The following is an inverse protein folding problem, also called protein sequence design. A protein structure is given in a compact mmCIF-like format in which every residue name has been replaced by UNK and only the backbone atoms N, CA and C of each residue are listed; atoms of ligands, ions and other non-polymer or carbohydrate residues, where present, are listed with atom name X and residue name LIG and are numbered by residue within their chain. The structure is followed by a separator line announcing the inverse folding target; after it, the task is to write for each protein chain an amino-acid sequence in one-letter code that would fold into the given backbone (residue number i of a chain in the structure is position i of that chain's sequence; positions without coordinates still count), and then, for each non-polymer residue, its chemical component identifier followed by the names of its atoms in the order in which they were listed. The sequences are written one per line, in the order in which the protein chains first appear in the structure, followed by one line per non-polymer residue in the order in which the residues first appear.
data_IF_533089247787
#
_entry.id   IF_533089247787
#
_cell.length_a   1.000
_cell.length_b   1.000
_cell.length_c   1.000
_cell.angle_alpha   90.00
_cell.angle_beta   90.00
_cell.angle_gamma   90.00
#
_symmetry.space_group_name_H-M   'P 1'
#
loop_
_entity.id
_entity.type
_entity.pdbx_description
1 polymer ?
#
# COMPACT_ATOMS: atom_id res chain seq x y z
N UNK A 1 -28.99 66.59 -16.27
CA UNK A 1 -28.34 65.19 -15.78
C UNK A 1 -26.46 65.16 -15.67
N UNK A 2 -26.44 65.92 -17.05
CA UNK A 2 -24.54 65.73 -17.37
C UNK A 2 -23.50 66.50 -16.27
N UNK A 3 -24.53 67.97 -15.56
CA UNK A 3 -23.54 68.41 -14.42
C UNK A 3 -22.99 67.85 -13.31
N UNK A 4 -24.14 66.67 -13.10
CA UNK A 4 -23.91 66.16 -11.41
C UNK A 4 -22.55 64.68 -12.09
N UNK A 5 -22.78 64.24 -13.33
CA UNK A 5 -20.83 63.51 -13.66
C UNK A 5 -20.38 64.32 -13.62
N UNK A 6 -20.45 65.72 -14.57
CA UNK A 6 -19.15 66.35 -14.02
C UNK A 6 -18.35 67.13 -12.39
N UNK A 7 -19.34 66.86 -11.63
CA UNK A 7 -19.22 67.23 -10.39
C UNK A 7 -18.08 66.26 -9.66
N UNK A 8 -18.89 64.60 -9.87
CA UNK A 8 -18.68 63.38 -9.79
C UNK A 8 -16.85 63.41 -10.03
N UNK A 9 -16.83 63.69 -11.19
CA UNK A 9 -15.47 63.46 -12.08
C UNK A 9 -14.36 64.16 -11.40
N UNK A 10 -15.04 65.68 -10.95
CA UNK A 10 -14.06 66.50 -10.75
C UNK A 10 -13.63 66.12 -8.88
N UNK A 11 -14.55 65.97 -8.39
CA UNK A 11 -14.30 64.98 -6.81
C UNK A 11 -13.64 64.08 -6.52
N UNK A 12 -13.65 63.59 -7.96
CA UNK A 12 -12.55 62.00 -7.58
C UNK A 12 -11.61 61.76 -8.04
N UNK A 13 -11.18 63.00 -8.90
CA UNK A 13 -10.02 63.54 -9.41
C UNK A 13 -9.05 64.66 -8.07
N UNK A 14 -10.01 64.75 -7.63
CA UNK A 14 -9.33 66.14 -6.45
C UNK A 14 -9.37 65.35 -5.23
N UNK A 15 -10.25 63.97 -5.08
CA UNK A 15 -9.78 63.33 -3.67
C UNK A 15 -8.51 62.13 -4.33
N UNK A 16 -7.79 62.37 -3.85
CA UNK A 16 -6.63 60.76 -3.77
C UNK A 16 -7.09 59.28 -4.06
N UNK A 17 -8.26 59.36 -3.36
CA UNK A 17 -8.96 58.34 -3.56
C UNK A 17 -9.02 57.04 -4.64
N UNK A 18 -8.82 57.49 -6.02
CA UNK A 18 -8.86 56.73 -6.71
C UNK A 18 -7.10 55.70 -6.98
N UNK A 19 -6.25 56.30 -6.50
CA UNK A 19 -5.24 56.00 -6.20
C UNK A 19 -4.79 55.04 -5.34
N UNK A 20 -5.97 55.37 -3.94
CA UNK A 20 -5.81 54.61 -2.98
C UNK A 20 -6.52 52.94 -3.58
N UNK A 21 -7.67 52.81 -4.05
CA UNK A 21 -8.55 51.74 -4.16
C UNK A 21 -7.93 51.03 -5.78
N UNK A 22 -7.22 51.77 -6.30
CA UNK A 22 -6.17 51.03 -6.93
C UNK A 22 -5.04 50.17 -6.27
N UNK A 23 -4.40 50.77 -5.65
CA UNK A 23 -3.09 50.08 -4.70
C UNK A 23 -3.80 48.93 -3.79
N UNK A 24 -4.82 49.25 -3.68
CA UNK A 24 -5.70 48.44 -2.61
C UNK A 24 -6.01 46.71 -3.51
N UNK A 25 -6.31 47.25 -4.47
CA UNK A 25 -6.98 46.10 -5.24
C UNK A 25 -5.61 45.40 -6.16
N UNK A 26 -4.94 46.15 -6.66
CA UNK A 26 -3.76 45.28 -6.54
C UNK A 26 -3.11 44.71 -5.80
N UNK A 27 -2.94 45.35 -4.39
CA UNK A 27 -2.47 44.51 -3.32
C UNK A 27 -3.27 43.06 -3.06
N UNK A 28 -4.71 42.94 -3.52
CA UNK A 28 -5.56 41.81 -3.07
C UNK A 28 -5.50 40.63 -4.32
N UNK A 29 -4.97 41.64 -5.64
CA UNK A 29 -4.94 40.50 -7.29
C UNK A 29 -3.64 39.85 -6.77
N UNK A 30 -2.92 40.51 -6.19
CA UNK A 30 -1.37 39.65 -5.59
C UNK A 30 -1.47 38.81 -4.75
N UNK A 31 -1.90 39.39 -3.20
CA UNK A 31 -1.69 38.80 -2.48
C UNK A 31 -2.55 37.53 -2.03
N UNK A 32 -3.45 37.52 -2.63
CA UNK A 32 -4.94 36.29 -2.37
C UNK A 32 -4.58 35.26 -3.20
N UNK A 33 -4.03 35.04 -4.53
CA UNK A 33 -3.21 34.26 -5.33
C UNK A 33 -2.36 33.66 -4.27
N UNK A 34 -1.38 34.72 -3.94
CA UNK A 34 -0.23 33.77 -2.73
C UNK A 34 -0.46 33.16 -1.27
N UNK A 35 -1.53 33.43 -0.94
CA UNK A 35 -1.71 33.06 -0.01
C UNK A 35 -2.78 31.72 -0.54
N UNK A 36 -3.35 31.71 -0.85
CA UNK A 36 -4.01 30.49 -1.66
C UNK A 36 -3.03 29.46 -2.09
N UNK A 37 -2.36 29.99 -3.03
CA UNK A 37 -1.01 28.94 -3.01
C UNK A 37 -0.30 28.30 -1.99
N UNK A 38 0.22 29.43 -1.30
CA UNK A 38 0.92 28.78 0.13
C UNK A 38 -0.14 27.88 0.95
N UNK A 39 -1.54 28.05 1.13
CA UNK A 39 -2.21 27.13 1.34
C UNK A 39 -2.60 25.70 0.72
N UNK A 40 -2.99 25.62 -0.37
CA UNK A 40 -2.27 24.77 -1.23
C UNK A 40 -1.26 23.96 -1.06
N UNK A 41 0.20 24.41 -0.68
CA UNK A 41 1.52 23.71 -0.76
C UNK A 41 1.52 22.94 0.29
N UNK A 42 1.34 23.87 1.15
CA UNK A 42 1.11 23.48 2.73
C UNK A 42 0.14 22.31 2.62
N UNK A 43 -0.72 21.99 1.97
CA UNK A 43 -1.82 21.64 2.20
C UNK A 43 -1.02 19.86 1.90
N UNK A 44 -0.85 20.18 0.24
CA UNK A 44 -0.10 19.23 -0.44
C UNK A 44 1.12 18.61 0.29
N UNK A 45 1.95 19.41 0.97
CA UNK A 45 2.98 18.62 1.77
C UNK A 45 2.73 18.01 3.03
N UNK A 46 1.23 18.44 3.50
CA UNK A 46 1.09 17.32 4.54
C UNK A 46 0.66 16.18 3.82
N UNK A 47 -0.03 16.50 2.79
CA UNK A 47 -0.66 15.45 1.91
C UNK A 47 0.36 13.70 1.75
N UNK A 48 1.63 14.69 1.36
CA UNK A 48 2.82 13.68 0.80
C UNK A 48 3.57 12.90 1.85
N UNK A 49 3.53 14.05 3.04
CA UNK A 49 3.69 13.09 4.22
C UNK A 49 2.92 12.14 4.72
N UNK A 50 1.79 12.53 5.00
CA UNK A 50 0.80 10.97 4.99
C UNK A 50 0.63 9.87 4.26
N UNK A 51 0.74 10.32 2.44
CA UNK A 51 1.33 8.70 1.48
C UNK A 51 2.71 8.12 1.98
N UNK A 52 3.80 9.19 2.80
CA UNK A 52 5.31 8.29 2.52
C UNK A 52 4.97 7.50 3.99
N UNK A 53 4.03 7.88 4.88
CA UNK A 53 4.01 7.17 6.49
C UNK A 53 3.14 6.10 6.30
N UNK A 54 1.98 6.08 5.09
CA UNK A 54 1.43 4.70 4.74
C UNK A 54 1.74 4.08 4.07
N UNK A 55 2.73 4.50 2.73
CA UNK A 55 3.72 3.87 2.00
C UNK A 55 4.62 3.00 3.01
N UNK A 56 5.22 3.63 4.04
CA UNK A 56 6.10 2.50 5.00
C UNK A 56 5.68 1.62 5.56
N UNK A 57 4.64 2.22 6.32
CA UNK A 57 4.12 1.31 7.04
C UNK A 57 3.44 -0.48 6.53
N UNK A 58 2.81 -0.19 5.18
CA UNK A 58 2.17 -0.82 4.27
C UNK A 58 3.59 -1.85 3.79
N UNK A 59 4.60 -1.38 3.42
CA UNK A 59 5.54 -2.30 2.89
C UNK A 59 6.56 -2.70 4.31
N UNK A 60 6.30 -2.33 5.42
CA UNK A 60 6.79 -2.79 6.54
C UNK A 60 5.68 -4.44 7.02
N UNK A 61 4.62 -3.80 6.70
CA UNK A 61 3.59 -5.16 6.79
C UNK A 61 3.48 -6.31 6.17
N UNK A 62 3.60 -5.79 4.62
CA UNK A 62 4.53 -6.78 3.57
C UNK A 62 5.26 -7.55 4.04
N UNK A 63 6.49 -6.74 4.42
CA UNK A 63 8.05 -7.55 4.90
C UNK A 63 8.18 -8.40 5.57
N UNK A 64 6.82 -8.11 7.13
CA UNK A 64 6.55 -9.14 8.10
C UNK A 64 5.52 -10.12 7.60
N UNK A 65 4.84 -10.04 6.72
CA UNK A 65 4.12 -11.17 5.85
C UNK A 65 5.16 -12.26 5.45
N UNK A 66 6.10 -11.68 4.44
CA UNK A 66 7.07 -12.41 3.62
C UNK A 66 7.44 -13.35 4.72
N UNK A 67 8.17 -12.87 5.70
CA UNK A 67 8.71 -13.35 6.75
C UNK A 67 8.72 -14.20 7.39
N UNK A 68 6.95 -14.33 7.72
CA UNK A 68 6.02 -15.51 8.09
C UNK A 68 5.67 -16.30 6.83
N UNK A 69 6.08 -15.80 5.84
CA UNK A 69 5.77 -17.14 4.58
C UNK A 69 6.97 -18.05 4.10
N UNK A 70 7.77 -17.08 4.74
CA UNK A 70 9.47 -18.11 4.73
C UNK A 70 9.55 -19.01 5.69
N UNK A 71 9.00 -18.88 6.82
CA UNK A 71 8.55 -19.96 8.04
C UNK A 71 7.75 -20.95 7.62
N UNK A 72 6.61 -20.74 6.73
CA UNK A 72 5.78 -21.29 6.12
C UNK A 72 6.54 -22.25 5.31
N UNK A 73 6.94 -21.99 3.96
CA UNK A 73 7.84 -22.56 3.33
C UNK A 73 9.01 -23.80 4.06
N UNK A 74 9.46 -23.18 4.97
CA UNK A 74 10.51 -23.97 5.68
C UNK A 74 9.72 -25.57 6.16
N UNK A 75 8.59 -24.84 7.08
CA UNK A 75 7.62 -26.41 7.24
C UNK A 75 7.13 -26.98 6.60
N UNK A 76 7.00 -26.01 4.86
CA UNK A 76 6.34 -27.27 4.06
C UNK A 76 7.72 -27.70 3.39
N UNK A 77 8.76 -27.32 3.53
CA UNK A 77 9.97 -28.21 2.96
C UNK A 77 10.07 -29.34 4.22
N UNK A 78 10.34 -29.31 5.07
CA UNK A 78 10.57 -30.43 6.59
C UNK A 78 9.02 -31.44 6.16
N UNK A 79 8.27 -30.90 5.82
CA UNK A 79 7.00 -32.00 5.46
C UNK A 79 7.10 -33.01 4.33
N UNK A 80 7.97 -32.17 2.71
CA UNK A 80 8.19 -32.93 1.86
C UNK A 80 9.01 -34.01 2.29
N UNK A 81 10.10 -33.24 2.89
CA UNK A 81 11.17 -34.68 3.70
C UNK A 81 10.60 -35.48 4.31
N UNK A 82 9.65 -35.45 4.95
CA UNK A 82 9.23 -36.76 5.80
C UNK A 82 7.97 -37.08 5.00
N UNK A 83 7.71 -37.00 4.23
CA UNK A 83 6.92 -37.40 3.04
C UNK A 83 8.08 -38.80 2.08
N UNK A 84 8.82 -37.64 2.02
CA UNK A 84 10.00 -39.06 0.75
C UNK A 84 10.86 -39.99 1.67
N UNK A 85 11.00 -39.56 3.05
CA UNK A 85 11.41 -40.87 4.47
C UNK A 85 10.12 -41.69 4.34
N UNK A 86 8.69 -41.30 4.27
CA UNK A 86 7.78 -42.32 4.13
C UNK A 86 7.78 -43.27 3.00
N UNK A 87 7.84 -42.41 1.85
CA UNK A 87 7.89 -43.72 0.56
C UNK A 87 8.99 -43.79 0.61
N UNK A 88 10.11 -43.61 0.89
CA UNK A 88 11.48 -45.38 0.87
C UNK A 88 11.18 -46.15 1.35
N UNK A 89 10.54 -45.63 2.60
CA UNK A 89 10.82 -46.87 3.89
C UNK A 89 9.27 -47.78 3.72
N UNK A 90 8.22 -47.58 3.38
CA UNK A 90 6.59 -48.23 2.70
C UNK A 90 7.23 -49.20 2.31
N UNK A 91 8.08 -49.61 1.22
CA UNK A 91 8.74 -50.89 0.84
C UNK A 91 9.18 -51.97 1.41
N UNK A 92 9.95 -51.58 2.43
CA UNK A 92 10.87 -52.30 3.61
C UNK A 92 9.92 -52.89 4.56
N UNK A 93 8.51 -52.40 4.79
CA UNK A 93 7.56 -52.11 5.99
C UNK A 93 7.00 -53.68 5.04
N UNK A 94 6.82 -53.61 3.76
CA UNK A 94 6.37 -54.44 3.01
C UNK A 94 7.17 -55.92 3.07
N UNK A 95 7.83 -56.12 2.81
CA UNK A 95 8.90 -57.07 2.84
C UNK A 95 9.35 -57.98 3.92
N UNK A 96 9.50 -57.24 5.00
CA UNK A 96 9.74 -57.65 6.22
C UNK A 96 8.71 -58.44 7.30
N UNK A 97 7.64 -58.33 6.94
CA UNK A 97 6.43 -59.13 7.32
C UNK A 97 6.44 -58.39 9.01
N UNK A 98 6.68 -57.20 8.77
CA UNK A 98 7.37 -56.62 10.67
C UNK A 98 6.47 -55.60 11.50
N UNK A 99 5.81 -56.06 12.25
CA UNK A 99 6.15 -55.34 13.53
C UNK A 99 5.25 -54.11 13.58
N UNK A 100 4.69 -53.98 13.19
CA UNK A 100 3.29 -53.16 13.20
C UNK A 100 2.10 -53.41 13.43
N UNK A 101 1.21 -52.63 14.17
CA UNK A 101 -0.33 -53.02 14.25
C UNK A 101 -0.94 -52.02 13.07
N UNK A 102 -2.45 -52.57 12.14
CA UNK A 102 -2.80 -52.10 11.07
C UNK A 102 -2.92 -50.61 11.01
N UNK A 103 -2.82 -50.17 12.47
CA UNK A 103 -2.96 -48.89 12.82
C UNK A 103 -1.75 -48.31 12.17
N UNK A 104 -0.35 -48.63 12.26
CA UNK A 104 0.56 -48.10 12.44
C UNK A 104 1.03 -47.66 10.93
N UNK A 105 1.01 -48.71 10.30
CA UNK A 105 0.24 -48.89 8.96
C UNK A 105 -0.56 -47.72 7.89
N UNK A 106 -1.40 -47.58 8.86
CA UNK A 106 -2.95 -46.82 8.28
C UNK A 106 -2.15 -45.07 8.23
N UNK A 107 -1.79 -44.97 9.51
CA UNK A 107 -0.94 -44.16 9.90
C UNK A 107 0.35 -43.18 9.68
N UNK A 108 0.95 -44.04 8.95
CA UNK A 108 1.98 -43.94 7.64
C UNK A 108 1.42 -43.49 6.80
N UNK A 109 1.03 -44.06 5.76
CA UNK A 109 0.44 -43.95 5.11
C UNK A 109 -1.02 -42.25 5.09
N UNK A 110 -1.28 -42.20 6.18
CA UNK A 110 -2.22 -40.88 6.41
C UNK A 110 -1.33 -39.44 5.85
N UNK A 111 -0.08 -39.72 6.47
CA UNK A 111 0.98 -38.77 6.44
C UNK A 111 1.01 -38.72 4.89
N UNK A 112 1.43 -39.41 4.08
CA UNK A 112 1.44 -39.01 2.43
C UNK A 112 -0.09 -38.66 2.18
N UNK A 113 -0.82 -38.62 2.74
CA UNK A 113 -2.27 -37.81 2.14
C UNK A 113 -2.28 -36.69 2.17
N UNK A 114 -1.74 -36.11 3.18
CA UNK A 114 -1.33 -34.65 3.30
C UNK A 114 -0.96 -33.69 2.39
N UNK A 115 -1.53 -33.21 1.54
CA UNK A 115 -1.44 -32.55 0.60
C UNK A 115 0.08 -31.39 0.55
N UNK A 116 1.36 -30.88 0.05
CA UNK A 116 1.79 -29.81 0.21
C UNK A 116 1.63 -28.76 -0.35
N UNK A 117 0.99 -27.52 -0.03
CA UNK A 117 0.33 -26.66 -0.73
C UNK A 117 0.43 -25.26 -0.07
N UNK A 118 1.25 -24.39 -0.89
CA UNK A 118 1.87 -23.04 -0.28
C UNK A 118 0.30 -21.98 -0.60
N UNK A 119 0.51 -20.96 0.22
CA UNK A 119 -0.44 -19.89 0.14
C UNK A 119 0.12 -19.07 0.71
N UNK A 120 0.59 -17.79 -0.15
CA UNK A 120 1.14 -16.69 0.18
C UNK A 120 -0.04 -15.99 1.40
N UNK A 121 0.40 -15.38 2.81
CA UNK A 121 -0.30 -14.71 3.30
C UNK A 121 -0.56 -13.22 3.12
N UNK A 122 -2.25 -12.78 2.23
CA UNK A 122 -2.71 -11.94 1.38
C UNK A 122 -3.42 -11.00 2.31
N UNK A 123 -3.05 -11.21 3.42
CA UNK A 123 -3.86 -9.79 4.13
C UNK A 123 -3.07 -8.43 4.06
N UNK A 124 -1.90 -8.01 3.92
CA UNK A 124 -0.99 -7.10 3.81
C UNK A 124 -1.46 -6.40 2.26
N UNK A 125 -1.69 -7.18 1.50
CA UNK A 125 -1.64 -7.43 0.21
C UNK A 125 -2.94 -7.07 -0.56
N UNK A 126 -4.21 -7.52 0.34
CA UNK A 126 -5.49 -7.10 0.13
C UNK A 126 -6.16 -5.63 0.45
N UNK A 127 -4.90 -5.40 1.25
CA UNK A 127 -5.42 -3.85 1.95
C UNK A 127 -4.77 -3.04 1.10
N UNK A 128 -3.86 -3.30 0.23
CA UNK A 128 -3.20 -2.60 -1.04
C UNK A 128 -4.07 -2.79 -2.29
N UNK A 129 -4.75 -3.72 -2.54
CA UNK A 129 -5.67 -3.64 -3.74
C UNK A 129 -7.40 -2.83 -3.13
N UNK A 130 -7.35 -2.57 -2.05
CA UNK A 130 -8.72 -1.63 -1.73
C UNK A 130 -8.35 -0.41 -1.89
N UNK A 131 -7.30 0.32 -2.57
CA UNK A 131 -7.14 1.63 -2.76
C UNK A 131 -5.77 2.34 -2.09
N UNK A 132 -5.27 1.07 -1.80
CA UNK A 132 -3.86 1.57 -1.23
C UNK A 132 -2.73 1.63 -1.82
N UNK A 133 -2.80 1.58 -3.23
CA UNK A 133 -1.85 0.88 -4.28
C UNK A 133 -1.32 2.14 -4.89
N UNK A 134 -2.49 2.93 -4.96
CA UNK A 134 -1.49 4.50 -5.21
C UNK A 134 -0.93 5.32 -4.60
N UNK A 135 -0.92 5.05 -2.91
CA UNK A 135 0.15 5.29 -2.21
C UNK A 135 1.36 5.04 -2.22
N UNK A 136 1.89 3.92 -2.91
CA UNK A 136 3.81 3.04 -3.79
C UNK A 136 3.96 3.92 -4.71
N UNK A 137 5.13 5.07 -3.87
CA UNK A 137 5.09 5.73 -4.85
C UNK A 137 6.28 4.92 -6.30
N UNK A 138 6.84 4.07 -5.72
CA UNK A 138 7.71 3.03 -7.07
C UNK A 138 6.86 2.59 -7.77
N UNK A 139 6.42 2.86 -9.11
CA UNK A 139 5.62 1.94 -10.37
C UNK A 139 6.35 0.20 -10.30
N UNK A 140 7.92 0.51 -10.26
CA UNK A 140 8.24 -0.47 -10.56
C UNK A 140 8.06 -1.73 -9.46
N UNK A 141 8.02 -1.64 -7.93
CA UNK A 141 7.77 -2.27 -6.80
C UNK A 141 6.03 -2.45 -6.74
N UNK A 142 5.13 -0.92 -7.28
CA UNK A 142 3.67 -1.60 -7.46
C UNK A 142 3.44 -2.75 -8.45
N UNK A 143 4.13 -2.71 -9.42
CA UNK A 143 3.66 -4.02 -10.43
C UNK A 143 4.12 -5.25 -9.86
N UNK A 144 5.39 -5.13 -9.64
CA UNK A 144 6.40 -6.58 -8.61
C UNK A 144 5.26 -7.04 -7.69
N UNK A 145 4.58 -6.06 -6.49
CA UNK A 145 3.79 -6.64 -5.73
C UNK A 145 2.63 -7.42 -6.14
N UNK A 146 2.00 -6.68 -7.00
CA UNK A 146 1.02 -7.75 -7.71
C UNK A 146 1.21 -8.42 -8.82
N UNK A 147 2.38 -8.84 -9.12
CA UNK A 147 2.41 -10.35 -9.47
C UNK A 147 2.88 -11.00 -9.14
N UNK A 148 3.26 -10.85 -7.39
CA UNK A 148 3.60 -12.16 -6.58
C UNK A 148 2.22 -12.79 -5.85
N UNK A 149 1.61 -11.64 -5.87
CA UNK A 149 -0.11 -12.04 -5.16
C UNK A 149 -1.33 -12.30 -5.82
N UNK A 150 -1.01 -12.12 -7.11
CA UNK A 150 -2.26 -12.88 -8.10
C UNK A 150 -1.82 -13.96 -8.79
N UNK A 151 -0.76 -14.75 -8.82
CA UNK A 151 -0.58 -15.41 -9.37
C UNK A 151 -1.09 -17.29 -8.72
#
# INVERSE_FOLDING_TARGET
MLRLFSKIRYKLAGENKFGKYLRYTIGKIVLVPIAIILALQTNNWNENIKTGIYEKQILQTISFSLQRDSIHVERLKQRGISIETTIVNVPTFMQHGAVGTHSDYINKLKQLSNNIKFNFEKGAYWRLTSGGLEYISNDSLRTLLVSIYEV
#
